data_IF_464066013615
#
_entry.id   IF_464066013615
#
_cell.length_a   1.000
_cell.length_b   1.000
_cell.length_c   1.000
_cell.angle_alpha   90.00
_cell.angle_beta   90.00
_cell.angle_gamma   90.00
#
_symmetry.space_group_name_H-M   'P 1'
#
loop_
_entity.id
_entity.type
_entity.pdbx_description
1 polymer ?
#
# COMPACT_ATOMS: atom_id res chain seq x y z
N UNK A 1 -11.02 -20.56 -20.95
CA UNK A 1 -12.25 -19.20 -21.09
C UNK A 1 -11.09 -18.67 -19.87
N UNK A 2 -11.44 -17.01 -19.92
CA UNK A 2 -10.89 -16.31 -18.87
C UNK A 2 -10.49 -16.48 -17.38
N UNK A 3 -11.42 -17.37 -16.65
CA UNK A 3 -12.00 -18.45 -15.29
C UNK A 3 -10.84 -19.26 -15.06
N UNK A 4 -10.02 -19.93 -16.27
CA UNK A 4 -8.73 -20.38 -16.22
C UNK A 4 -7.54 -19.92 -15.99
N UNK A 5 -7.65 -18.77 -16.10
CA UNK A 5 -6.08 -18.23 -16.34
C UNK A 5 -5.71 -17.37 -14.81
N UNK A 6 -7.00 -17.51 -13.85
CA UNK A 6 -6.87 -17.07 -12.74
C UNK A 6 -7.22 -18.04 -11.52
N UNK A 7 -7.25 -19.25 -11.75
CA UNK A 7 -7.07 -19.98 -11.01
C UNK A 7 -5.98 -20.29 -10.70
N UNK A 8 -4.56 -19.93 -10.96
CA UNK A 8 -3.25 -20.46 -10.87
C UNK A 8 -2.66 -18.82 -10.13
N UNK A 9 -3.73 -17.69 -9.95
CA UNK A 9 -3.13 -16.73 -9.69
C UNK A 9 -3.79 -16.26 -8.16
N UNK A 10 -3.66 -15.30 -7.49
CA UNK A 10 -3.20 -14.44 -6.39
C UNK A 10 -3.35 -12.89 -6.80
N UNK A 11 -4.15 -12.26 -6.50
CA UNK A 11 -3.66 -10.65 -6.06
C UNK A 11 -4.24 -9.87 -4.57
N UNK A 12 -3.78 -9.46 -4.51
CA UNK A 12 -3.88 -8.40 -3.09
C UNK A 12 -3.73 -6.76 -3.35
N UNK A 13 -5.19 -6.39 -3.94
CA UNK A 13 -5.61 -4.95 -4.23
C UNK A 13 -5.95 -3.84 -2.86
N UNK A 14 -4.45 -3.05 -2.96
CA UNK A 14 -4.54 -2.40 -1.62
C UNK A 14 -4.94 -0.35 -2.11
N UNK A 15 -5.91 -0.04 -1.60
CA UNK A 15 -6.81 1.25 -2.10
C UNK A 15 -6.18 2.46 -1.50
N UNK A 16 -6.01 3.79 -1.78
CA UNK A 16 -5.76 4.54 -0.96
C UNK A 16 -6.72 4.92 0.32
N UNK A 17 -7.85 4.33 -0.09
CA UNK A 17 -8.95 4.15 1.82
C UNK A 17 -8.08 3.38 2.17
N UNK A 18 -7.23 2.52 2.09
CA UNK A 18 -7.02 1.37 3.53
C UNK A 18 -5.48 2.34 3.70
N UNK A 19 -4.52 3.21 3.39
CA UNK A 19 -3.77 4.16 3.87
C UNK A 19 -4.67 5.20 4.81
N UNK A 20 -5.68 6.07 4.42
CA UNK A 20 -6.59 6.68 4.95
C UNK A 20 -7.48 6.35 6.06
N UNK A 21 -7.56 4.74 6.62
CA UNK A 21 -7.95 4.43 7.57
C UNK A 21 -6.60 3.76 8.74
N UNK A 22 -5.54 4.28 8.18
CA UNK A 22 -4.51 3.94 9.24
C UNK A 22 -3.91 5.71 9.23
N UNK A 23 -4.10 6.32 8.45
CA UNK A 23 -3.78 8.02 8.55
C UNK A 23 -5.13 9.07 7.76
N UNK A 24 -5.83 9.32 8.19
CA UNK A 24 -7.41 9.69 8.17
C UNK A 24 -7.05 11.62 7.46
N UNK A 25 -5.75 12.01 7.99
CA UNK A 25 -5.60 13.58 7.47
C UNK A 25 -4.71 13.50 6.31
N UNK A 26 -4.03 12.56 5.55
CA UNK A 26 -3.38 12.40 4.55
C UNK A 26 -4.52 12.75 3.50
N UNK A 27 -3.95 13.68 2.42
CA UNK A 27 -4.12 13.92 0.85
C UNK A 27 -4.75 12.47 0.16
N UNK A 28 -5.39 12.67 -0.62
CA UNK A 28 -4.96 11.30 -1.61
C UNK A 28 -3.76 11.50 -2.48
N UNK A 29 -3.13 12.84 -2.44
CA UNK A 29 -2.09 12.81 -3.32
C UNK A 29 -0.87 11.99 -2.14
N UNK A 30 -1.04 12.39 -1.09
CA UNK A 30 -0.27 11.70 0.18
C UNK A 30 -0.12 10.51 0.05
N UNK A 31 -2.13 9.63 0.23
CA UNK A 31 -2.00 8.49 -0.02
C UNK A 31 -1.19 7.61 -0.88
N UNK A 32 -1.57 7.77 -2.42
CA UNK A 32 -1.22 7.82 -3.70
C UNK A 32 0.51 7.50 -3.41
N UNK A 33 1.18 8.65 -2.93
CA UNK A 33 2.80 8.38 -2.64
C UNK A 33 3.02 6.98 -1.70
N UNK A 34 2.39 7.11 -0.97
CA UNK A 34 2.47 5.61 0.19
C UNK A 34 2.34 5.19 -0.56
N UNK A 35 1.02 4.65 -1.45
CA UNK A 35 1.03 3.36 -1.87
C UNK A 35 2.22 2.69 -2.85
N UNK A 36 2.39 4.40 -3.85
CA UNK A 36 3.64 4.10 -4.50
C UNK A 36 5.02 3.52 -3.87
N UNK A 37 5.28 3.80 -2.92
CA UNK A 37 6.58 3.59 -2.18
C UNK A 37 6.30 2.44 -1.33
N UNK A 38 5.26 2.03 -1.36
CA UNK A 38 5.11 0.47 -0.87
C UNK A 38 5.11 -0.65 -1.89
N UNK A 39 4.78 -0.18 -3.34
CA UNK A 39 5.04 -0.91 -4.19
C UNK A 39 6.61 -1.09 -4.53
N UNK A 40 7.32 0.09 -4.27
CA UNK A 40 8.44 0.22 -4.34
C UNK A 40 9.31 -0.60 -3.74
N UNK A 41 9.16 -0.56 -2.54
CA UNK A 41 9.91 -1.40 -1.23
C UNK A 41 9.06 -2.23 -0.45
N UNK A 42 8.04 -3.10 -1.05
CA UNK A 42 7.74 -4.08 -0.32
C UNK A 42 8.96 -5.82 -0.04
N UNK A 43 8.89 -6.02 0.66
CA UNK A 43 9.37 -7.26 0.90
C UNK A 43 8.69 -8.63 0.34
N UNK A 44 9.19 -9.39 -0.87
CA UNK A 44 8.59 -10.49 -1.24
C UNK A 44 8.40 -11.78 -0.43
N UNK A 45 9.07 -11.49 1.08
CA UNK A 45 8.92 -12.45 1.29
C UNK A 45 7.64 -12.39 2.79
N UNK A 46 7.07 -11.18 3.30
CA UNK A 46 6.31 -10.70 3.78
C UNK A 46 4.89 -9.98 3.08
N UNK A 47 5.01 -9.43 1.72
CA UNK A 47 4.33 -8.91 0.71
C UNK A 47 4.04 -7.45 1.81
N UNK A 48 2.71 -6.97 0.80
CA UNK A 48 1.87 -5.81 1.50
C UNK A 48 1.39 -6.34 2.82
N UNK A 49 0.97 -5.31 4.00
CA UNK A 49 0.34 -5.29 5.43
C UNK A 49 0.13 -3.95 6.07
N UNK A 50 -0.38 -4.28 6.95
CA UNK A 50 -0.60 -2.83 7.91
C UNK A 50 0.53 -2.69 8.14
N UNK A 51 1.15 -2.86 8.65
CA UNK A 51 2.40 -2.41 9.67
C UNK A 51 3.62 -1.93 8.19
N UNK A 52 3.45 -2.36 7.30
CA UNK A 52 4.02 -1.81 6.09
C UNK A 52 3.56 -0.35 5.49
N UNK A 53 2.21 -0.39 5.50
CA UNK A 53 1.74 0.68 5.31
C UNK A 53 1.98 1.85 6.59
N UNK A 54 1.92 1.53 7.62
CA UNK A 54 2.01 2.08 9.12
C UNK A 54 3.73 3.04 8.56
N UNK A 55 4.51 1.89 8.42
CA UNK A 55 5.98 2.82 8.20
C UNK A 55 6.00 3.43 7.33
N UNK A 56 5.50 3.16 6.22
CA UNK A 56 5.45 4.32 5.03
C UNK A 56 4.81 5.64 5.31
N UNK A 57 3.63 5.04 5.69
CA UNK A 57 3.03 6.93 6.60
C UNK A 57 4.21 7.44 7.33
N UNK A 58 4.45 6.89 8.22
CA UNK A 58 5.33 7.67 9.01
C UNK A 58 6.54 8.06 8.53
N UNK A 59 7.36 7.59 7.59
CA UNK A 59 8.31 7.92 6.85
C UNK A 59 7.81 8.81 5.76
N UNK A 60 6.91 9.06 5.04
CA UNK A 60 5.95 10.57 4.22
C UNK A 60 6.50 11.35 5.71
N UNK A 61 5.11 11.58 6.75
CA UNK A 61 5.61 12.42 7.79
C UNK A 61 6.63 12.66 8.21
N UNK A 62 7.66 12.04 8.58
CA UNK A 62 9.11 13.11 8.79
C UNK A 62 9.75 13.33 7.62
N UNK A 63 9.50 12.97 6.14
CA UNK A 63 10.03 14.28 5.46
C UNK A 63 9.22 14.87 5.34
N UNK A 64 8.49 15.67 6.09
CA UNK A 64 7.77 17.11 5.86
C UNK A 64 8.40 18.37 6.95
N UNK A 65 8.98 17.79 8.07
CA UNK A 65 9.41 18.17 9.79
C UNK A 65 10.94 18.60 8.96
#
# INVERSE_FOLDING_TARGET
MLQEYWTDQIADIWHIMDVKERSPSLTDDQARAVLARVMDTHDANYGINWEILDANISALLCSFQ
#
